data_IF_161133621177
#
_entry.id   IF_161133621177
#
_cell.length_a   1.000
_cell.length_b   1.000
_cell.length_c   1.000
_cell.angle_alpha   90.00
_cell.angle_beta   90.00
_cell.angle_gamma   90.00
#
_symmetry.space_group_name_H-M   'P 1'
#
loop_
_entity.id
_entity.type
_entity.pdbx_description
1 polymer ?
#
# COMPACT_ATOMS: atom_id res chain seq x y z
N UNK A 1 10.07 18.72 3.70
CA UNK A 1 10.20 18.70 1.99
C UNK A 1 11.35 19.62 1.38
N UNK A 2 11.77 19.68 0.33
CA UNK A 2 13.16 20.45 0.00
C UNK A 2 13.56 21.90 0.34
N UNK A 3 12.14 22.31 -0.44
CA UNK A 3 12.29 24.07 -0.33
C UNK A 3 11.24 24.13 1.06
N UNK A 4 12.25 25.33 1.84
CA UNK A 4 11.25 26.12 2.84
C UNK A 4 10.53 27.33 3.00
N UNK A 5 10.78 27.33 1.82
CA UNK A 5 9.97 29.00 1.69
C UNK A 5 8.01 28.57 0.70
N UNK A 6 8.39 27.05 0.53
CA UNK A 6 6.54 26.85 0.05
C UNK A 6 6.04 26.43 1.36
N UNK A 7 4.59 26.85 1.60
CA UNK A 7 3.99 26.29 2.42
C UNK A 7 2.62 24.82 2.09
N UNK A 8 4.51 23.87 2.21
CA UNK A 8 3.81 22.65 1.91
C UNK A 8 2.74 21.67 1.42
N UNK A 9 2.03 22.04 3.34
CA UNK A 9 0.92 21.78 3.73
C UNK A 9 -0.27 22.35 3.28
N UNK A 10 -0.46 23.51 3.08
CA UNK A 10 -1.26 24.46 2.38
C UNK A 10 -1.61 23.71 1.22
N UNK A 11 -0.46 23.70 0.49
CA UNK A 11 -0.10 23.80 -1.01
C UNK A 11 -0.97 22.37 -1.68
N UNK A 12 -0.95 21.10 -0.69
CA UNK A 12 -1.46 20.13 -0.62
C UNK A 12 -2.75 20.17 -0.17
N UNK A 13 -3.27 20.93 0.34
CA UNK A 13 -4.88 20.89 0.82
C UNK A 13 -5.33 21.15 -0.38
N UNK A 14 -4.92 22.46 -0.99
CA UNK A 14 -5.38 23.40 -2.24
C UNK A 14 -6.03 22.30 -3.24
N UNK A 15 -4.73 21.69 -3.94
CA UNK A 15 -4.26 20.65 -4.79
C UNK A 15 -5.26 19.74 -4.56
N UNK A 16 -5.23 19.21 -3.39
CA UNK A 16 -6.41 17.88 -3.14
C UNK A 16 -7.76 18.55 -3.36
N UNK A 17 -8.09 19.81 -2.94
CA UNK A 17 -9.20 20.56 -3.11
C UNK A 17 -10.00 20.92 -4.80
N UNK A 18 -8.88 21.29 -5.54
CA UNK A 18 -8.89 21.41 -6.67
C UNK A 18 -9.60 19.60 -7.57
N UNK A 19 -9.22 18.66 -6.76
CA UNK A 19 -10.07 17.13 -8.01
C UNK A 19 -11.39 17.42 -7.62
N UNK A 20 -11.87 16.85 -9.11
CA UNK A 20 -13.43 17.23 -8.98
C UNK A 20 -13.84 15.81 -8.90
N UNK A 21 -14.90 15.43 -7.71
CA UNK A 21 -15.13 13.87 -7.22
C UNK A 21 -14.17 13.00 -7.11
N UNK A 22 -13.15 13.15 -6.18
CA UNK A 22 -11.85 12.18 -5.86
C UNK A 22 -11.99 10.72 -5.62
N UNK A 23 -13.75 10.41 -5.29
CA UNK A 23 -14.13 8.78 -5.05
C UNK A 23 -14.63 7.92 -6.03
N UNK A 24 -13.81 6.87 -6.12
CA UNK A 24 -14.05 5.95 -6.82
C UNK A 24 -15.16 4.71 -6.62
N UNK A 25 -15.81 4.08 -6.91
CA UNK A 25 -16.96 3.27 -5.93
C UNK A 25 -17.39 3.68 -4.17
N UNK A 26 -17.13 4.85 -3.93
CA UNK A 26 -18.04 5.39 -2.64
C UNK A 26 -16.65 5.58 -1.60
N UNK A 27 -15.30 5.18 -2.37
CA UNK A 27 -14.21 5.64 -1.86
C UNK A 27 -12.99 6.39 -2.24
N UNK A 28 -12.21 6.93 -1.54
CA UNK A 28 -10.71 7.43 -1.61
C UNK A 28 -9.76 5.86 -1.77
N UNK A 29 -9.59 6.05 -3.48
CA UNK A 29 -8.85 4.75 -3.63
C UNK A 29 -7.33 5.46 -3.97
N UNK A 30 -6.11 4.87 -3.21
CA UNK A 30 -5.09 5.74 -3.33
C UNK A 30 -3.83 4.70 -3.56
N UNK A 31 -2.55 4.96 -4.16
CA UNK A 31 -1.62 3.94 -4.62
C UNK A 31 -0.60 4.43 -3.09
N UNK A 32 0.03 3.93 -3.00
CA UNK A 32 1.07 3.94 -1.74
C UNK A 32 2.09 3.30 -2.50
N UNK A 33 3.61 3.87 -2.66
CA UNK A 33 4.64 3.32 -2.89
C UNK A 33 5.89 4.34 -2.60
N UNK A 34 7.26 3.78 -2.60
CA UNK A 34 8.34 4.10 -2.59
C UNK A 34 9.29 3.86 -4.14
N UNK A 35 10.09 5.14 -4.61
CA UNK A 35 10.69 4.81 -5.84
C UNK A 35 11.93 5.31 -5.30
N UNK A 36 13.00 5.18 -6.09
CA UNK A 36 14.82 5.80 -6.16
C UNK A 36 14.81 6.77 -7.48
N UNK A 37 14.90 7.74 -7.23
CA UNK A 37 15.29 8.74 -8.52
C UNK A 37 16.76 9.11 -8.11
N UNK A 38 17.87 8.14 -9.30
CA UNK A 38 19.07 8.31 -9.03
C UNK A 38 19.42 10.17 -10.04
N UNK A 39 20.48 10.47 -8.90
CA UNK A 39 21.31 12.10 -9.32
C UNK A 39 22.47 11.76 -9.54
N UNK A 40 22.95 13.18 -10.40
CA UNK A 40 24.13 13.31 -9.99
C UNK A 40 25.32 14.34 -9.44
N UNK A 41 24.26 14.99 -9.01
CA UNK A 41 24.27 16.19 -8.42
C UNK A 41 25.12 15.51 -6.35
N UNK A 42 25.73 16.21 -5.81
CA UNK A 42 26.29 15.76 -4.47
C UNK A 42 25.52 16.09 -3.54
N UNK A 43 25.08 17.64 -4.03
CA UNK A 43 24.20 18.10 -2.58
C UNK A 43 23.47 18.53 -3.42
N UNK A 44 22.64 17.58 -3.69
CA UNK A 44 21.15 17.46 -4.02
C UNK A 44 20.43 17.29 -2.38
N UNK A 45 19.43 18.07 -2.10
CA UNK A 45 18.50 17.42 -1.03
C UNK A 45 17.65 16.19 -0.77
N UNK A 46 17.99 15.22 0.12
CA UNK A 46 17.10 13.93 0.34
C UNK A 46 18.41 12.69 -0.69
N UNK A 47 19.59 13.07 -1.25
CA UNK A 47 19.97 12.17 -1.79
C UNK A 47 20.86 11.25 -0.94
N UNK A 48 21.11 10.09 -1.05
CA UNK A 48 21.93 9.35 -0.08
C UNK A 48 22.40 8.16 -1.17
N UNK A 49 23.48 7.58 -0.70
CA UNK A 49 23.75 6.19 -1.41
C UNK A 49 23.10 4.97 -0.94
N UNK A 50 21.95 5.07 -1.82
CA UNK A 50 20.60 4.00 -1.44
C UNK A 50 20.57 2.91 -1.95
N UNK A 51 20.52 1.37 -1.00
CA UNK A 51 20.39 0.16 -1.58
C UNK A 51 19.09 0.29 -2.73
N UNK A 52 19.47 -0.42 -3.86
CA UNK A 52 17.93 -0.94 -4.69
C UNK A 52 17.95 -2.12 -4.79
N UNK A 53 16.55 -2.90 -4.33
CA UNK A 53 16.54 -4.05 -4.26
C UNK A 53 16.09 -4.26 -5.61
N UNK A 54 15.81 -3.81 -6.41
CA UNK A 54 15.30 -3.84 -8.13
C UNK A 54 16.17 -3.50 -9.02
N UNK A 55 17.51 -3.29 -8.57
CA UNK A 55 18.28 -3.10 -9.63
C UNK A 55 18.67 -4.48 -10.84
N UNK A 56 18.99 -4.05 -12.20
CA UNK A 56 18.55 -4.87 -12.75
C UNK A 56 20.92 -5.41 -12.73
N UNK A 57 20.95 -6.93 -13.06
CA UNK A 57 22.34 -6.71 -13.55
C UNK A 57 22.81 -6.55 -14.09
N UNK A 58 22.92 -4.96 -14.71
CA UNK A 58 23.41 -4.26 -15.35
C UNK A 58 23.53 -2.60 -14.87
N UNK A 59 22.80 -2.81 -13.88
CA UNK A 59 22.05 -1.48 -12.97
C UNK A 59 23.55 -1.38 -11.69
N UNK A 60 24.02 0.06 -11.04
CA UNK A 60 24.37 0.09 -9.82
C UNK A 60 23.41 -0.22 -8.79
N UNK A 61 23.56 -1.50 -7.81
CA UNK A 61 23.30 -1.58 -6.50
C UNK A 61 22.92 -0.79 -5.09
N UNK A 62 24.23 0.42 -5.67
CA UNK A 62 24.24 1.15 -4.54
C UNK A 62 24.31 2.92 -5.52
N UNK A 63 22.88 3.14 -6.24
CA UNK A 63 23.46 4.65 -6.89
C UNK A 63 22.81 6.08 -5.76
N UNK A 64 23.76 6.99 -6.39
CA UNK A 64 23.19 8.31 -5.21
C UNK A 64 22.27 8.46 -6.03
N UNK A 65 21.09 8.43 -5.05
CA UNK A 65 19.56 8.57 -5.44
C UNK A 65 18.77 9.29 -4.03
N UNK A 66 17.76 10.03 -4.57
CA UNK A 66 16.67 10.63 -3.91
C UNK A 66 15.92 9.06 -3.41
N UNK A 67 15.53 8.85 -2.27
CA UNK A 67 14.15 7.52 -1.92
C UNK A 67 13.09 8.48 -1.73
N UNK A 68 11.86 8.43 -2.51
CA UNK A 68 10.46 9.38 -2.26
C UNK A 68 9.38 7.76 -2.00
N UNK A 69 9.04 8.15 -0.54
CA UNK A 69 8.05 7.34 -1.01
C UNK A 69 6.69 8.82 -1.41
N UNK A 70 5.42 8.11 -2.08
CA UNK A 70 4.48 8.96 -2.93
C UNK A 70 3.09 8.15 -2.56
N UNK A 71 2.67 8.73 -2.29
CA UNK A 71 0.80 8.81 -1.99
C UNK A 71 0.26 9.61 -3.64
N UNK A 72 -0.27 8.53 -4.27
CA UNK A 72 -1.44 8.98 -5.62
C UNK A 72 -3.07 8.48 -5.40
N UNK A 73 -4.02 9.07 -6.02
CA UNK A 73 -4.97 9.02 -5.71
C UNK A 73 -5.40 8.11 -7.53
N UNK A 74 -5.50 7.26 -7.52
CA UNK A 74 -6.37 6.34 -8.41
C UNK A 74 -7.33 6.28 -8.76
N UNK A 75 -7.45 7.03 -9.84
CA UNK A 75 -9.02 7.54 -10.52
C UNK A 75 -9.05 7.14 -12.00
N UNK A 76 -10.50 6.81 -12.56
CA UNK A 76 -10.62 6.65 -13.89
C UNK A 76 -11.27 7.93 -14.25
N UNK A 77 -10.33 8.28 -15.51
CA UNK A 77 -10.39 9.48 -15.98
C UNK A 77 -10.47 9.07 -17.91
N UNK A 78 -11.93 9.32 -17.83
CA UNK A 78 -12.18 9.43 -19.87
C UNK A 78 -11.57 7.95 -19.99
N UNK A 79 -12.15 6.43 -19.45
CA UNK A 79 -12.29 5.57 -19.17
C UNK A 79 -10.86 4.60 -19.32
N UNK A 80 -9.87 5.65 -18.97
CA UNK A 80 -8.34 4.66 -18.39
C UNK A 80 -8.03 5.68 -16.75
N UNK A 81 -7.27 4.49 -16.61
CA UNK A 81 -7.10 4.80 -14.53
C UNK A 81 -5.74 5.61 -15.42
N UNK A 82 -5.83 6.77 -13.90
CA UNK A 82 -4.75 7.15 -13.95
C UNK A 82 -4.53 7.84 -12.11
N UNK A 83 -3.11 8.11 -12.02
CA UNK A 83 -2.86 7.96 -10.61
C UNK A 83 -2.49 9.49 -10.86
N UNK A 84 -3.07 10.50 -9.85
CA UNK A 84 -2.93 12.07 -9.32
C UNK A 84 -1.94 11.83 -8.52
N UNK A 85 -1.15 12.36 -8.06
CA UNK A 85 -0.02 12.91 -7.32
C UNK A 85 -0.62 13.47 -6.11
N UNK A 86 -0.80 12.91 -4.72
CA UNK A 86 -1.23 13.59 -3.70
C UNK A 86 -0.05 14.30 -2.79
N UNK A 87 0.99 13.62 -2.55
CA UNK A 87 1.69 13.67 -1.53
C UNK A 87 3.41 12.71 -1.95
N UNK A 88 4.12 13.78 -1.32
CA UNK A 88 5.68 13.10 -1.44
C UNK A 88 6.19 13.21 -0.08
N UNK A 89 7.21 12.20 0.01
CA UNK A 89 8.54 12.88 1.38
C UNK A 89 9.66 11.74 0.79
N UNK A 90 10.80 12.55 1.19
CA UNK A 90 11.89 12.04 1.11
C UNK A 90 12.24 11.04 2.26
N UNK A 91 12.74 9.74 1.92
CA UNK A 91 13.23 9.20 2.85
C UNK A 91 14.73 8.92 3.36
N UNK A 92 15.50 9.46 4.72
CA UNK A 92 16.60 9.12 4.73
C UNK A 92 17.04 8.36 5.72
N UNK A 93 18.29 7.82 5.70
CA UNK A 93 18.75 6.33 6.27
C UNK A 93 18.78 7.26 7.65
N UNK A 94 18.89 6.83 9.07
CA UNK A 94 19.07 7.22 10.20
C UNK A 94 20.89 7.63 10.32
N UNK A 95 21.72 6.99 9.93
CA UNK A 95 23.17 7.13 9.51
C UNK A 95 23.37 8.47 9.39
N UNK A 96 22.51 9.24 8.24
CA UNK A 96 22.48 10.51 6.90
C UNK A 96 21.97 11.54 7.76
N UNK A 97 21.37 11.32 8.58
CA UNK A 97 20.57 12.13 9.90
C UNK A 97 21.04 12.10 10.95
N UNK A 98 22.31 11.36 11.53
CA UNK A 98 23.11 11.44 12.42
C UNK A 98 24.32 11.86 11.90
N UNK A 99 24.79 11.81 10.85
CA UNK A 99 26.31 12.44 10.22
C UNK A 99 26.17 14.05 9.98
N UNK A 100 24.71 14.35 9.94
CA UNK A 100 24.24 16.22 9.68
C UNK A 100 24.92 16.07 7.97
N UNK A 101 24.48 15.12 7.52
CA UNK A 101 25.14 15.43 6.18
C UNK A 101 24.14 16.74 5.50
N UNK A 102 24.80 17.71 4.92
CA UNK A 102 24.22 18.86 4.07
C UNK A 102 23.19 18.17 3.25
N UNK A 103 22.75 17.23 2.95
CA UNK A 103 22.26 16.41 2.18
C UNK A 103 20.56 16.45 2.86
N UNK A 104 20.62 16.01 4.17
CA UNK A 104 19.25 16.08 5.32
C UNK A 104 19.43 17.13 5.97
N UNK A 105 19.95 18.88 5.38
CA UNK A 105 19.62 19.60 6.23
C UNK A 105 18.61 20.64 5.20
N UNK A 106 18.16 21.52 6.03
CA UNK A 106 17.38 22.48 5.21
C UNK A 106 17.75 23.95 6.50
N UNK A 107 17.92 25.04 5.43
CA UNK A 107 18.29 26.32 6.30
C UNK A 107 19.59 26.10 7.60
N UNK A 108 20.30 25.27 7.56
CA UNK A 108 21.15 24.62 8.73
C UNK A 108 20.51 23.69 9.68
N UNK A 109 19.38 23.34 9.95
CA UNK A 109 18.39 22.57 10.82
C UNK A 109 18.61 21.38 9.73
N UNK A 110 19.08 19.98 10.38
CA UNK A 110 18.97 18.52 10.33
C UNK A 110 17.36 18.06 10.28
N UNK A 111 16.45 17.60 9.46
CA UNK A 111 15.50 17.13 9.58
C UNK A 111 15.03 16.02 10.58
N UNK A 112 14.15 16.12 10.92
CA UNK A 112 13.96 14.66 12.17
C UNK A 112 13.89 13.42 11.24
N UNK A 113 14.44 12.30 11.78
CA UNK A 113 14.44 10.90 11.35
C UNK A 113 12.77 10.60 11.67
N UNK A 114 12.23 10.26 10.23
CA UNK A 114 11.19 9.16 9.83
C UNK A 114 11.42 8.03 9.04
N UNK A 115 10.56 7.19 9.53
CA UNK A 115 10.75 5.80 8.70
C UNK A 115 9.50 6.46 7.39
N UNK A 116 9.90 5.38 6.79
CA UNK A 116 8.76 5.48 5.27
C UNK A 116 7.91 4.99 5.98
N UNK A 117 7.34 3.76 7.03
CA UNK A 117 5.77 3.67 7.44
C UNK A 117 5.41 4.97 8.08
N UNK A 118 6.55 5.51 9.00
CA UNK A 118 5.59 6.51 9.83
C UNK A 118 5.32 7.53 7.97
N UNK A 119 5.99 7.99 7.64
CA UNK A 119 6.01 8.90 6.38
C UNK A 119 4.50 8.47 5.78
N UNK A 120 4.45 7.47 5.10
CA UNK A 120 2.89 7.12 4.48
C UNK A 120 1.84 7.31 5.48
N UNK A 121 2.12 6.79 6.55
CA UNK A 121 0.92 7.38 7.50
C UNK A 121 0.24 8.27 7.73
N UNK A 122 1.30 8.93 7.76
CA UNK A 122 0.96 10.58 8.15
C UNK A 122 0.66 11.52 7.02
N UNK A 123 0.74 11.25 5.85
CA UNK A 123 0.56 11.64 4.45
C UNK A 123 -1.18 11.01 4.05
N UNK A 124 -1.18 9.63 4.61
CA UNK A 124 -2.53 8.59 4.50
C UNK A 124 -3.81 9.60 5.65
N UNK A 125 -2.93 9.58 6.92
CA UNK A 125 -3.90 10.66 7.91
C UNK A 125 -4.28 11.95 7.29
N UNK A 126 -3.24 12.83 6.78
CA UNK A 126 -3.73 14.18 6.32
C UNK A 126 -4.80 14.27 4.87
N UNK A 127 -4.43 12.94 4.36
CA UNK A 127 -5.76 12.97 2.99
C UNK A 127 -6.71 12.90 3.57
N UNK A 128 -6.78 11.39 4.27
CA UNK A 128 -8.08 11.31 4.83
C UNK A 128 -8.91 11.87 6.13
N UNK A 129 -8.19 12.95 6.48
CA UNK A 129 -8.12 14.01 6.86
C UNK A 129 -9.66 15.21 6.59
N UNK A 130 -8.75 15.46 5.14
CA UNK A 130 -9.10 16.31 3.99
C UNK A 130 -10.26 15.95 3.75
N UNK A 131 -10.58 14.19 2.87
CA UNK A 131 -11.28 13.58 2.68
C UNK A 131 -12.45 12.95 3.93
N UNK A 132 -13.23 13.70 4.88
CA UNK A 132 -13.40 12.91 5.95
C UNK A 132 -14.58 12.42 5.73
N UNK A 133 -15.86 12.97 5.06
CA UNK A 133 -16.65 11.84 4.48
C UNK A 133 -16.41 10.53 4.11
N UNK A 134 -15.54 10.08 3.27
CA UNK A 134 -15.13 8.96 2.69
C UNK A 134 -14.45 8.00 3.48
N UNK A 135 -14.54 6.89 3.26
CA UNK A 135 -13.35 5.85 3.27
C UNK A 135 -12.16 5.67 2.65
N UNK A 136 -11.02 5.79 2.84
CA UNK A 136 -10.15 5.43 2.21
C UNK A 136 -9.55 4.00 2.02
N UNK A 137 -8.98 3.83 0.98
CA UNK A 137 -8.43 2.18 0.34
C UNK A 137 -7.40 2.39 -0.10
N UNK A 138 -6.39 2.32 0.83
CA UNK A 138 -4.64 2.27 0.39
C UNK A 138 -4.17 0.81 -0.49
N UNK A 139 -3.98 1.14 -1.69
CA UNK A 139 -3.61 -0.18 -2.82
C UNK A 139 -1.70 0.00 -2.36
N UNK A 140 -1.32 -1.17 -1.84
CA UNK A 140 -0.10 -0.81 -1.16
C UNK A 140 1.00 -2.10 -1.37
N UNK A 141 2.25 -2.51 -2.28
CA UNK A 141 2.98 -3.52 -1.89
C UNK A 141 3.10 -4.04 -0.74
N UNK A 142 3.51 -5.41 -0.48
CA UNK A 142 3.88 -5.96 0.97
C UNK A 142 4.93 -5.76 1.65
N UNK A 143 5.85 -4.51 0.90
CA UNK A 143 6.42 -3.75 1.96
C UNK A 143 5.50 -3.05 3.44
N UNK A 144 4.57 -2.46 2.95
CA UNK A 144 3.85 -1.41 3.41
C UNK A 144 2.45 -2.20 3.95
N UNK A 145 2.35 -3.16 3.48
CA UNK A 145 0.79 -3.85 3.58
C UNK A 145 0.66 -4.70 4.94
N UNK A 146 1.41 -3.69 6.12
CA UNK A 146 1.62 -5.01 7.07
C UNK A 146 0.90 -3.62 8.35
N UNK A 147 1.35 -4.46 9.43
CA UNK A 147 0.29 -3.72 10.81
C UNK A 147 1.10 -2.83 11.18
N UNK A 148 2.64 -2.68 10.75
CA UNK A 148 2.90 -1.41 10.89
C UNK A 148 2.80 -0.33 10.17
N UNK A 149 1.94 -0.25 9.13
CA UNK A 149 1.31 0.87 8.53
C UNK A 149 -0.59 0.83 8.54
N UNK A 150 -0.56 0.01 9.10
CA UNK A 150 -2.15 -0.15 9.47
C UNK A 150 -2.70 0.16 10.52
N UNK A 151 -1.92 0.08 11.37
CA UNK A 151 -2.39 0.03 13.07
C UNK A 151 -2.11 1.85 13.27
N UNK A 152 -1.06 2.41 13.10
CA UNK A 152 -0.92 3.70 13.41
C UNK A 152 -2.43 4.21 12.53
N UNK A 153 -2.17 4.28 11.34
CA UNK A 153 -3.72 4.95 10.72
C UNK A 153 -4.85 4.80 10.87
N UNK A 154 -4.59 3.51 11.26
CA UNK A 154 -6.11 2.70 11.65
C UNK A 154 -6.45 3.49 13.31
N UNK A 155 -5.44 3.62 14.15
CA UNK A 155 -5.59 4.34 15.43
C UNK A 155 -6.11 5.78 15.27
N UNK A 156 -5.94 6.45 14.02
CA UNK A 156 -6.02 7.70 13.94
C UNK A 156 -7.14 7.99 13.45
N UNK A 157 -7.91 7.36 12.24
CA UNK A 157 -9.32 7.20 11.45
C UNK A 157 -10.68 6.35 11.77
N UNK A 158 -9.94 5.34 12.33
CA UNK A 158 -10.78 4.23 12.81
C UNK A 158 -11.18 3.39 11.96
N UNK A 159 -12.71 2.65 11.44
CA UNK A 159 -12.94 2.47 10.65
C UNK A 159 -13.15 2.81 8.87
N UNK A 160 -12.37 4.15 8.83
CA UNK A 160 -12.64 4.75 7.54
C UNK A 160 -11.29 4.19 6.88
N UNK A 161 -10.41 3.67 7.49
CA UNK A 161 -9.03 2.97 6.91
C UNK A 161 -9.28 1.58 6.33
N UNK A 162 -8.73 1.31 5.31
CA UNK A 162 -8.45 0.30 4.70
C UNK A 162 -7.67 0.23 3.88
N UNK A 163 -6.80 -1.15 3.94
CA UNK A 163 -5.88 -1.55 3.15
C UNK A 163 -6.31 -2.82 1.90
N UNK A 164 -5.43 -2.84 1.25
CA UNK A 164 -5.12 -4.07 -0.34
C UNK A 164 -4.01 -3.87 -0.31
N UNK A 165 -3.37 -5.11 -0.15
CA UNK A 165 -1.99 -5.64 -0.42
C UNK A 165 -1.72 -7.01 -1.12
N UNK A 166 -0.60 -7.31 -1.56
CA UNK A 166 -0.12 -8.46 -1.65
C UNK A 166 0.16 -9.23 -0.13
N UNK A 167 -0.55 -10.21 -0.01
CA UNK A 167 -0.01 -11.58 1.13
C UNK A 167 1.32 -12.34 0.81
N UNK A 168 2.30 -12.12 1.48
CA UNK A 168 3.31 -13.02 1.60
C UNK A 168 2.49 -14.49 2.09
N UNK A 169 3.29 -15.07 0.67
CA UNK A 169 3.11 -16.80 0.56
C UNK A 169 3.38 -17.74 2.19
N UNK A 170 4.35 -16.94 2.89
CA UNK A 170 4.27 -17.76 4.39
C UNK A 170 3.60 -17.35 5.41
N UNK A 171 2.23 -16.77 4.68
CA UNK A 171 1.82 -16.10 6.20
C UNK A 171 0.72 -16.99 6.47
N UNK A 172 0.64 -17.26 7.52
CA UNK A 172 -0.50 -18.35 8.08
C UNK A 172 -1.70 -17.39 8.38
N UNK A 173 -2.88 -18.08 7.92
CA UNK A 173 -4.12 -17.78 7.58
C UNK A 173 -4.99 -18.46 8.89
N UNK A 174 -5.95 -18.23 9.66
CA UNK A 174 -7.12 -19.03 10.93
C UNK A 174 -7.96 -18.45 10.25
N UNK A 175 -9.63 -19.72 10.51
CA UNK A 175 -10.55 -19.16 10.21
C UNK A 175 -11.17 -18.31 11.26
N UNK A 176 -12.22 -17.68 11.28
CA UNK A 176 -13.13 -16.83 12.35
C UNK A 176 -13.29 -17.61 13.51
N UNK A 177 -12.88 -16.94 14.28
CA UNK A 177 -13.44 -17.48 15.80
C UNK A 177 -15.17 -18.26 15.56
N UNK A 178 -14.93 -19.37 16.37
CA UNK A 178 -17.00 -19.58 16.73
C UNK A 178 -17.58 -19.09 17.42
N UNK A 179 -18.73 -18.65 17.59
CA UNK A 179 -20.03 -18.34 18.33
C UNK A 179 -19.88 -19.24 19.55
N UNK A 180 -19.45 -17.86 20.22
CA UNK A 180 -19.50 -19.06 21.77
C UNK A 180 -21.31 -19.33 22.11
N UNK A 181 -20.92 -20.41 23.06
CA UNK A 181 -22.23 -20.93 23.60
C UNK A 181 -22.29 -20.38 24.84
N UNK A 182 -23.91 -20.07 25.05
CA UNK A 182 -24.46 -19.46 26.03
C UNK A 182 -23.70 -20.05 27.41
N UNK A 183 -23.18 -19.29 28.33
CA UNK A 183 -22.10 -20.13 29.68
C UNK A 183 -21.22 -20.19 29.50
N UNK A 184 -20.45 -19.98 28.42
CA UNK A 184 -18.98 -20.79 28.09
C UNK A 184 -18.08 -19.70 29.00
N UNK A 185 -17.20 -19.99 29.88
CA UNK A 185 -16.29 -19.71 30.76
C UNK A 185 -14.98 -19.19 30.18
N UNK A 186 -14.18 -17.93 30.43
CA UNK A 186 -13.14 -17.53 29.55
C UNK A 186 -13.03 -16.34 28.76
N UNK A 187 -11.89 -16.35 28.36
CA UNK A 187 -11.43 -14.89 27.32
C UNK A 187 -12.16 -15.30 25.76
N UNK A 188 -12.66 -14.33 25.60
CA UNK A 188 -13.18 -14.74 23.50
C UNK A 188 -11.78 -14.96 22.81
N UNK A 189 -12.22 -16.17 22.00
CA UNK A 189 -11.18 -17.22 21.28
C UNK A 189 -11.09 -15.70 20.10
N UNK A 190 -9.72 -15.18 19.67
CA UNK A 190 -9.29 -14.06 18.79
C UNK A 190 -9.24 -14.96 17.71
N UNK A 191 -9.21 -16.00 17.30
CA UNK A 191 -8.73 -17.07 16.07
C UNK A 191 -9.77 -18.41 16.26
N UNK A 192 -10.36 -18.60 15.08
CA UNK A 192 -10.44 -20.24 14.58
C UNK A 192 -9.18 -21.22 14.39
N UNK A 193 -9.75 -22.25 13.49
CA UNK A 193 -9.16 -23.41 13.53
C UNK A 193 -7.95 -22.67 12.75
N UNK A 194 -6.41 -23.46 12.48
CA UNK A 194 -5.66 -22.78 11.80
C UNK A 194 -5.71 -23.57 10.34
N UNK A 195 -5.70 -22.30 9.10
CA UNK A 195 -6.26 -23.04 7.86
C UNK A 195 -5.17 -23.30 7.35
N UNK A 196 -3.71 -22.72 7.13
CA UNK A 196 -2.50 -23.16 7.18
C UNK A 196 -1.52 -21.84 6.15
N UNK A 197 -0.63 -21.94 5.80
CA UNK A 197 0.12 -20.30 5.01
C UNK A 197 -0.30 -20.30 3.60
N UNK A 198 -0.67 -19.00 3.24
CA UNK A 198 -1.25 -18.57 1.62
C UNK A 198 -0.72 -19.49 1.06
N UNK A 199 0.49 -20.35 0.97
CA UNK A 199 0.61 -21.36 -0.02
C UNK A 199 -0.11 -22.64 -0.09
N UNK A 200 0.16 -22.96 1.17
CA UNK A 200 -0.85 -24.50 1.65
C UNK A 200 -2.43 -24.37 0.82
N UNK A 201 -2.60 -23.01 1.73
CA UNK A 201 -4.21 -22.51 1.04
C UNK A 201 -4.39 -22.57 -0.66
N UNK A 202 -3.42 -22.18 -1.29
CA UNK A 202 -3.44 -21.60 -3.00
C UNK A 202 -3.00 -23.44 -3.34
N UNK A 203 -2.87 -24.28 -3.06
CA UNK A 203 -2.35 -25.64 -3.46
C UNK A 203 -3.96 -26.71 -3.47
N UNK A 204 -4.74 -26.32 -1.97
CA UNK A 204 -6.18 -26.74 -1.72
C UNK A 204 -7.27 -25.97 -2.50
N UNK A 205 -7.16 -24.92 -2.57
CA UNK A 205 -8.20 -23.66 -3.08
C UNK A 205 -8.43 -23.48 -4.74
N UNK A 206 -7.05 -23.98 -5.24
CA UNK A 206 -7.11 -24.39 -6.61
C UNK A 206 -8.36 -24.85 -7.45
N UNK A 207 -8.48 -25.79 -7.33
CA UNK A 207 -9.60 -26.53 -8.08
C UNK A 207 -11.26 -26.04 -7.35
N UNK A 208 -11.11 -25.17 -6.40
CA UNK A 208 -12.44 -24.26 -6.00
C UNK A 208 -12.20 -23.00 -6.84
N UNK A 209 -11.19 -22.82 -7.90
CA UNK A 209 -11.35 -21.69 -7.98
C UNK A 209 -11.92 -21.00 -9.51
N UNK A 210 -12.90 -19.95 -9.28
CA UNK A 210 -14.06 -19.98 -10.49
C UNK A 210 -12.95 -18.64 -11.16
N UNK A 211 -13.70 -18.86 -12.61
CA UNK A 211 -13.38 -17.64 -13.57
C UNK A 211 -13.82 -16.25 -13.70
N UNK A 212 -13.31 -14.87 -13.00
CA UNK A 212 -13.88 -14.02 -13.33
C UNK A 212 -13.60 -13.29 -14.14
N UNK A 213 -14.65 -12.31 -15.07
CA UNK A 213 -14.36 -10.92 -16.02
C UNK A 213 -14.16 -10.11 -15.17
N UNK A 214 -12.68 -9.52 -15.49
CA UNK A 214 -11.85 -8.02 -15.09
C UNK A 214 -11.45 -7.23 -16.19
N UNK A 215 -11.30 -6.30 -15.85
CA UNK A 215 -11.00 -5.39 -17.09
C UNK A 215 -9.17 -5.06 -16.57
N UNK A 216 -8.49 -5.67 -17.44
CA UNK A 216 -7.38 -5.42 -17.12
C UNK A 216 -6.67 -4.29 -18.13
N UNK A 217 -6.17 -3.02 -18.05
CA UNK A 217 -5.60 -2.19 -18.83
C UNK A 217 -6.76 -1.80 -19.90
N UNK A 218 -8.14 -1.79 -19.84
CA UNK A 218 -9.25 -1.58 -20.90
C UNK A 218 -9.67 -2.83 -21.55
N UNK A 219 -8.79 -3.35 -21.14
CA UNK A 219 -9.32 -5.45 -21.90
C UNK A 219 -9.84 -6.07 -20.67
N UNK A 220 -10.75 -6.85 -21.49
CA UNK A 220 -11.41 -7.57 -20.70
C UNK A 220 -10.77 -8.63 -20.63
N UNK A 221 -10.03 -9.49 -19.41
CA UNK A 221 -9.55 -10.87 -18.87
C UNK A 221 -10.04 -11.83 -18.32
N UNK A 222 -10.17 -12.90 -18.54
CA UNK A 222 -10.32 -13.96 -17.83
C UNK A 222 -9.53 -14.33 -17.06
N UNK A 223 -9.92 -14.69 -15.81
CA UNK A 223 -9.15 -14.59 -14.57
C UNK A 223 -9.34 -15.68 -13.80
N UNK A 224 -8.89 -16.78 -13.44
CA UNK A 224 -9.10 -17.68 -12.11
C UNK A 224 -8.95 -17.50 -10.72
N UNK A 225 -9.74 -17.26 -10.05
CA UNK A 225 -9.41 -16.46 -8.85
C UNK A 225 -10.33 -17.81 -7.69
N UNK A 226 -9.90 -17.24 -6.63
CA UNK A 226 -10.54 -17.93 -5.29
C UNK A 226 -10.89 -16.79 -3.90
N UNK A 227 -11.89 -16.42 -3.32
CA UNK A 227 -11.53 -15.70 -2.51
C UNK A 227 -12.52 -15.98 -1.00
N UNK A 228 -12.05 -15.73 0.19
CA UNK A 228 -12.67 -15.93 1.21
C UNK A 228 -12.41 -15.01 2.51
N UNK A 229 -13.19 -15.01 3.26
CA UNK A 229 -12.66 -14.14 4.69
C UNK A 229 -12.48 -15.17 5.43
N UNK A 230 -11.09 -14.37 5.79
CA UNK A 230 -10.14 -15.50 7.26
C UNK A 230 -9.39 -14.02 7.93
N UNK A 231 -9.15 -14.65 9.49
CA UNK A 231 -8.49 -13.84 10.40
C UNK A 231 -6.71 -13.84 9.74
N UNK A 232 -6.49 -12.73 9.91
CA UNK A 232 -5.00 -12.54 9.35
C UNK A 232 -4.54 -12.26 11.33
N UNK A 233 -3.53 -13.24 11.27
CA UNK A 233 -2.68 -12.71 12.59
C UNK A 233 -1.81 -11.67 12.76
N UNK A 234 -0.96 -11.36 11.36
CA UNK A 234 -0.50 -10.09 11.31
C UNK A 234 -1.19 -8.76 12.32
N UNK A 235 -2.72 -8.40 11.08
CA UNK A 235 -3.12 -7.63 11.58
C UNK A 235 -4.32 -8.14 12.40
N UNK A 236 -4.78 -9.51 13.17
CA UNK A 236 -5.62 -9.29 14.71
C UNK A 236 -6.95 -9.23 14.20
N UNK A 237 -7.58 -9.15 12.88
CA UNK A 237 -8.76 -8.85 12.36
C UNK A 237 -9.42 -9.48 11.04
N UNK A 238 -10.49 -9.66 10.27
CA UNK A 238 -10.81 -10.75 9.91
C UNK A 238 -10.61 -9.57 8.02
N UNK A 239 -9.95 -10.33 7.26
CA UNK A 239 -9.86 -9.82 6.26
C UNK A 239 -10.15 -10.93 4.86
N UNK A 240 -10.62 -10.61 3.90
CA UNK A 240 -10.51 -11.10 2.51
C UNK A 240 -9.55 -11.19 1.94
N UNK A 241 -9.12 -12.96 1.21
CA UNK A 241 -8.41 -13.08 0.66
C UNK A 241 -8.98 -13.64 -0.16
N UNK A 242 -7.48 -13.23 -1.89
CA UNK A 242 -7.87 -13.50 -3.21
C UNK A 242 -6.78 -13.90 -3.43
N UNK A 243 -6.49 -15.35 -3.86
CA UNK A 243 -5.66 -16.07 -4.84
C UNK A 243 -6.06 -15.91 -6.04
N UNK A 244 -5.19 -15.35 -6.70
CA UNK A 244 -5.85 -15.15 -8.20
C UNK A 244 -4.38 -16.16 -8.82
N UNK A 245 -4.85 -17.19 -9.80
CA UNK A 245 -4.19 -18.54 -10.24
C UNK A 245 -4.17 -17.94 -11.98
N UNK A 246 -2.64 -18.47 -12.36
CA UNK A 246 -2.27 -18.25 -14.06
C UNK A 246 -1.66 -19.01 -13.99
N UNK A 247 -1.19 -19.35 -15.30
CA UNK A 247 -1.02 -21.01 -16.04
C UNK A 247 0.18 -21.20 -14.70
N UNK A 248 1.20 -20.81 -14.37
CA UNK A 248 2.44 -21.29 -13.52
C UNK A 248 2.51 -20.75 -12.00
N UNK A 249 1.91 -19.85 -12.33
CA UNK A 249 2.10 -19.20 -10.82
C UNK A 249 0.58 -18.42 -10.38
N UNK A 250 0.90 -18.06 -8.87
CA UNK A 250 -0.14 -17.63 -8.51
C UNK A 250 0.41 -16.34 -7.67
N UNK A 251 -1.21 -15.15 -7.16
CA UNK A 251 -0.54 -14.31 -5.91
C UNK A 251 -1.55 -14.42 -5.49
N UNK A 252 -1.82 -14.01 -3.90
CA UNK A 252 -2.52 -13.82 -2.82
C UNK A 252 -2.35 -12.18 -2.19
N UNK A 253 -3.68 -11.55 -2.53
CA UNK A 253 -4.23 -10.23 -2.51
C UNK A 253 -5.08 -10.71 -0.54
N UNK A 254 -4.57 -9.33 -0.29
CA UNK A 254 -5.60 -9.47 0.92
C UNK A 254 -6.42 -8.00 1.33
N UNK A 255 -7.71 -7.53 1.40
CA UNK A 255 -8.26 -6.55 2.16
C UNK A 255 -8.84 -6.62 3.63
N UNK A 256 -8.45 -5.27 4.02
CA UNK A 256 -9.46 -5.34 5.11
C UNK A 256 -10.74 -4.62 5.23
N UNK A 257 -10.94 -4.14 3.79
CA UNK A 257 -12.15 -4.16 3.67
C UNK A 257 -13.19 -5.65 2.99
N UNK A 258 -14.08 -5.64 3.67
CA UNK A 258 -14.93 -7.02 2.85
C UNK A 258 -16.05 -6.72 2.05
N UNK A 259 -16.29 -5.97 1.65
CA UNK A 259 -17.23 -5.40 0.82
C UNK A 259 -16.75 -5.56 -0.20
N UNK A 260 -15.17 -5.53 -0.97
CA UNK A 260 -15.42 -5.48 -1.92
C UNK A 260 -15.05 -6.90 -2.84
N UNK A 261 -15.69 -6.64 -3.75
CA UNK A 261 -15.72 -8.33 -4.52
C UNK A 261 -14.15 -8.26 -5.08
N UNK A 262 -14.03 -9.40 -5.79
CA UNK A 262 -12.91 -10.55 -6.15
C UNK A 262 -12.46 -9.57 -6.92
N UNK A 263 -13.35 -9.27 -7.59
CA UNK A 263 -13.13 -7.64 -9.20
C UNK A 263 -12.31 -7.11 -8.83
N UNK A 264 -12.93 -6.54 -7.77
CA UNK A 264 -12.20 -5.08 -7.25
C UNK A 264 -11.15 -5.31 -6.64
N UNK A 265 -10.86 -6.22 -5.68
CA UNK A 265 -9.63 -6.25 -5.53
C UNK A 265 -8.35 -6.24 -6.43
N UNK A 266 -9.01 -7.40 -7.47
CA UNK A 266 -8.04 -7.95 -8.41
C UNK A 266 -7.66 -6.69 -9.64
N UNK A 267 -8.68 -5.75 -9.52
CA UNK A 267 -8.45 -4.87 -10.91
C UNK A 267 -7.76 -3.65 -9.81
N UNK A 268 -7.84 -3.47 -8.72
CA UNK A 268 -7.05 -2.06 -7.99
C UNK A 268 -6.19 -2.32 -7.74
N UNK A 269 -5.53 -3.51 -6.93
CA UNK A 269 -4.12 -4.18 -7.18
C UNK A 269 -3.36 -4.25 -8.53
N UNK A 270 -4.06 -4.57 -9.36
CA UNK A 270 -3.25 -4.92 -10.69
C UNK A 270 -2.83 -3.25 -11.20
N UNK A 271 -3.96 -1.98 -10.97
CA UNK A 271 -3.66 -0.80 -11.41
C UNK A 271 -2.74 -0.23 -10.83
N UNK A 272 -2.15 -0.66 -9.26
CA UNK A 272 -1.23 -0.06 -8.85
C UNK A 272 -0.07 -0.37 -9.21
N UNK A 273 0.29 -2.10 -9.03
CA UNK A 273 1.44 -2.68 -9.66
C UNK A 273 2.36 -2.07 -11.44
N UNK A 274 1.32 -1.43 -12.00
CA UNK A 274 1.55 -0.99 -13.08
C UNK A 274 2.25 0.07 -12.92
N UNK A 275 1.81 1.06 -11.78
CA UNK A 275 2.02 2.56 -11.45
C UNK A 275 4.00 2.28 -11.09
N UNK A 276 3.84 1.39 -9.88
CA UNK A 276 5.11 0.60 -9.56
C UNK A 276 6.27 0.21 -10.74
N UNK A 277 5.98 -0.46 -11.93
CA UNK A 277 6.64 -0.85 -13.02
C UNK A 277 7.14 0.43 -13.93
N UNK A 278 6.24 1.29 -14.26
CA UNK A 278 6.17 2.49 -15.30
C UNK A 278 7.22 3.31 -14.48
N UNK A 279 7.37 3.59 -13.03
CA UNK A 279 8.51 4.40 -12.34
C UNK A 279 9.51 3.91 -12.78
N UNK A 280 9.87 3.00 -13.73
CA UNK A 280 11.28 2.11 -13.61
C UNK A 280 11.98 2.82 -14.88
N UNK A 281 11.21 3.45 -15.44
CA UNK A 281 11.43 3.32 -17.03
C UNK A 281 11.62 4.53 -17.68
N UNK A 282 11.75 5.88 -16.68
CA UNK A 282 11.93 6.81 -17.11
C UNK A 282 13.53 7.55 -16.87
#
# INVERSE_FOLDING_TARGET
MASSTLPWSGLWKTVWGLIPSPETDGRILVALDDSISTKVGKKIFGCETVFDHAAKSNQCKYPWAQNIVSVGLLKQIKGRWACLFLDFRFYLPLKTIQAKKETATIRGEVIPFQTKMTQAGTMLIGIAEHYSSCPILAVTDSWFGNNGLWKPVYNAIGNRFNILSRLRCNNVLYDRPEKRKKGQRGRNKKYGQRLGSATEMAKTVQKEAKSYTVNLYGKQRAVRAYGCVVMLKTLKRPVQVVWVFRRTQWIALFSTDLNLSVTQMIEYWWKQARHATSQHSG
#
